data_IF_522389118858
#
_entry.id   IF_522389118858
#
_cell.length_a   1.000
_cell.length_b   1.000
_cell.length_c   1.000
_cell.angle_alpha   90.00
_cell.angle_beta   90.00
_cell.angle_gamma   90.00
#
_symmetry.space_group_name_H-M   'P 1'
#
loop_
_entity.id
_entity.type
_entity.pdbx_description
1 polymer ?
#
# COMPACT_ATOMS: atom_id res chain seq x y z
N UNK A 1 0.16 -6.49 20.56
CA UNK A 1 0.93 -7.34 21.72
C UNK A 1 1.32 -8.48 20.74
N UNK A 2 2.77 -8.95 20.55
CA UNK A 2 3.41 -9.89 20.26
C UNK A 2 2.84 -11.34 20.96
N UNK A 3 2.69 -12.37 20.58
CA UNK A 3 2.13 -13.48 21.26
C UNK A 3 3.52 -14.62 21.21
N UNK A 4 3.70 -15.25 22.14
CA UNK A 4 4.49 -16.12 22.58
C UNK A 4 5.31 -17.32 21.02
N UNK A 5 4.19 -17.19 19.86
CA UNK A 5 4.73 -17.43 18.57
C UNK A 5 4.98 -16.74 17.97
N UNK A 6 5.16 -15.08 17.97
CA UNK A 6 5.35 -14.05 17.17
C UNK A 6 5.16 -13.47 16.45
N UNK A 7 3.26 -14.03 16.64
CA UNK A 7 2.47 -13.60 15.65
C UNK A 7 1.34 -12.17 16.54
N UNK A 8 1.12 -11.04 15.80
CA UNK A 8 0.82 -10.12 16.31
C UNK A 8 -0.91 -10.70 16.39
N UNK A 9 -1.31 -10.60 17.87
CA UNK A 9 -2.89 -10.50 17.64
C UNK A 9 -3.85 -9.57 17.68
N UNK A 10 -5.01 -10.13 17.05
CA UNK A 10 -5.96 -9.02 15.90
C UNK A 10 -6.84 -8.11 18.21
N UNK A 11 -6.63 -7.72 18.36
CA UNK A 11 -7.31 -7.19 19.35
C UNK A 11 -7.42 -5.73 19.60
N UNK A 12 -8.26 -5.22 18.20
CA UNK A 12 -8.77 -3.91 17.65
C UNK A 12 -9.81 -4.11 17.97
N UNK A 13 -10.62 -2.67 18.74
CA UNK A 13 -12.25 -2.24 18.55
C UNK A 13 -12.95 -2.79 17.51
N UNK A 14 -14.05 -3.71 17.28
CA UNK A 14 -14.82 -3.49 16.12
C UNK A 14 -15.01 -1.96 15.83
N UNK A 15 -14.43 -1.53 14.51
CA UNK A 15 -14.42 -0.21 13.69
C UNK A 15 -16.12 0.01 13.51
N UNK A 16 -16.09 1.38 13.79
CA UNK A 16 -17.29 1.88 13.49
C UNK A 16 -17.49 1.86 11.83
N UNK A 17 -18.48 1.74 11.03
CA UNK A 17 -18.14 1.43 9.71
C UNK A 17 -19.14 2.59 8.93
N UNK A 18 -19.30 2.21 7.42
CA UNK A 18 -19.58 3.24 6.95
C UNK A 18 -21.83 2.69 7.13
N UNK A 19 -21.69 1.63 7.20
CA UNK A 19 -23.38 1.43 7.67
C UNK A 19 -23.76 1.71 8.93
N UNK A 20 -23.31 1.89 9.44
CA UNK A 20 -23.53 2.93 11.26
C UNK A 20 -23.63 3.97 10.98
N UNK A 21 -22.66 5.08 10.00
CA UNK A 21 -23.12 6.25 9.82
C UNK A 21 -24.43 6.11 9.03
N UNK A 22 -24.60 4.83 8.05
CA UNK A 22 -25.53 5.54 7.11
C UNK A 22 -26.93 5.13 8.04
N UNK A 23 -26.58 3.91 9.06
CA UNK A 23 -28.39 3.75 9.83
C UNK A 23 -28.61 4.70 10.74
N UNK A 24 -27.30 5.94 11.49
CA UNK A 24 -27.50 6.68 12.49
C UNK A 24 -28.10 7.93 11.68
N UNK A 25 -28.26 8.08 10.59
CA UNK A 25 -28.30 9.42 9.77
C UNK A 25 -29.82 9.04 8.57
N UNK A 26 -30.00 7.35 8.51
CA UNK A 26 -31.45 7.14 7.61
C UNK A 26 -31.20 7.54 6.51
N UNK A 27 -30.05 7.29 5.63
CA UNK A 27 -29.72 7.02 4.55
C UNK A 27 -29.06 5.89 3.89
N UNK A 28 -28.85 6.04 2.89
CA UNK A 28 -28.17 4.62 2.18
C UNK A 28 -26.51 4.58 2.59
N UNK A 29 -25.61 3.86 2.76
CA UNK A 29 -24.08 3.54 2.57
C UNK A 29 -23.46 4.70 1.62
N UNK A 30 -24.25 4.39 -0.11
CA UNK A 30 -23.66 5.08 -1.04
C UNK A 30 -23.98 6.34 -0.90
N UNK A 31 -25.18 7.23 -0.27
CA UNK A 31 -25.42 8.91 0.26
C UNK A 31 -24.11 9.25 0.61
N UNK A 32 -23.64 8.34 2.11
CA UNK A 32 -22.69 8.71 2.96
C UNK A 32 -21.54 8.75 1.97
N UNK A 33 -21.17 7.38 1.65
CA UNK A 33 -20.02 7.65 1.01
C UNK A 33 -19.34 8.61 -0.09
N UNK A 34 -20.68 9.61 -1.26
CA UNK A 34 -21.09 10.42 -1.67
C UNK A 34 -20.53 11.99 -0.90
N UNK A 35 -21.32 11.74 -0.25
CA UNK A 35 -20.76 13.07 0.87
C UNK A 35 -19.82 13.28 1.58
N UNK A 36 -19.13 11.94 1.74
CA UNK A 36 -17.38 11.96 2.31
C UNK A 36 -16.78 12.16 1.05
N UNK A 37 -16.83 12.08 -0.30
CA UNK A 37 -16.22 12.43 -1.61
C UNK A 37 -16.38 13.76 -1.84
N UNK A 38 -17.47 14.48 -1.37
CA UNK A 38 -17.76 15.46 -2.16
C UNK A 38 -18.09 15.45 -3.74
N UNK A 39 -18.45 13.72 -4.07
CA UNK A 39 -18.58 13.78 -5.88
C UNK A 39 -20.09 13.94 -6.08
N UNK A 40 -21.33 14.49 -5.71
CA UNK A 40 -22.72 14.57 -5.69
C UNK A 40 -23.09 16.00 -4.95
N UNK A 41 -24.47 16.34 -5.90
CA UNK A 41 -25.45 16.45 -5.31
C UNK A 41 -26.26 16.60 -4.30
N UNK A 42 -25.63 16.81 -3.05
CA UNK A 42 -26.12 16.09 -1.63
C UNK A 42 -26.53 17.39 -0.97
N UNK A 43 -27.88 17.52 -0.78
CA UNK A 43 -28.93 18.52 0.11
C UNK A 43 -27.51 19.19 1.22
N UNK A 44 -27.34 20.21 1.82
CA UNK A 44 -26.65 20.73 2.53
C UNK A 44 -27.24 20.51 4.39
N UNK A 45 -28.39 19.86 3.81
CA UNK A 45 -28.75 19.52 5.51
C UNK A 45 -28.70 18.15 5.67
N UNK A 46 -28.76 17.18 4.71
CA UNK A 46 -28.21 15.95 4.83
C UNK A 46 -26.65 15.63 4.95
N UNK A 47 -25.76 16.90 4.33
CA UNK A 47 -24.34 16.88 4.24
C UNK A 47 -24.10 17.01 5.98
N UNK A 48 -24.48 17.80 6.20
CA UNK A 48 -24.15 18.55 7.74
C UNK A 48 -24.73 17.33 8.51
N UNK A 49 -25.75 16.69 8.51
CA UNK A 49 -26.52 15.29 9.73
C UNK A 49 -25.17 14.23 8.77
N UNK A 50 -24.50 14.23 8.10
CA UNK A 50 -23.61 13.00 8.17
C UNK A 50 -22.25 13.59 8.63
N UNK A 51 -22.10 15.12 8.26
CA UNK A 51 -20.75 14.94 9.09
C UNK A 51 -20.68 14.85 10.72
N UNK A 52 -21.76 15.64 11.55
CA UNK A 52 -21.96 15.25 12.31
C UNK A 52 -22.71 13.77 13.30
N UNK A 53 -23.08 12.74 12.30
CA UNK A 53 -22.92 11.46 12.76
C UNK A 53 -21.34 11.31 12.62
N UNK A 54 -20.22 11.80 11.89
CA UNK A 54 -18.95 10.94 11.50
C UNK A 54 -18.36 11.52 12.79
N UNK A 55 -18.48 12.64 13.17
CA UNK A 55 -17.87 13.04 14.37
C UNK A 55 -18.29 12.53 15.47
N UNK A 56 -19.52 12.25 16.47
CA UNK A 56 -20.50 12.06 17.02
C UNK A 56 -19.89 10.08 17.50
N UNK A 57 -19.59 9.86 16.47
CA UNK A 57 -19.29 7.97 15.88
C UNK A 57 -17.55 7.96 16.36
N UNK A 58 -17.14 8.84 15.63
CA UNK A 58 -15.17 8.87 15.55
C UNK A 58 -14.87 7.98 14.73
N UNK A 59 -16.06 7.85 13.32
CA UNK A 59 -15.79 7.45 12.07
C UNK A 59 -14.51 7.80 11.29
N UNK A 60 -13.85 7.01 11.27
CA UNK A 60 -12.74 7.01 10.22
C UNK A 60 -13.09 6.23 8.82
N UNK A 61 -13.22 7.49 7.75
CA UNK A 61 -13.01 6.80 6.25
C UNK A 61 -12.38 5.08 6.36
N UNK A 62 -12.70 4.23 6.17
CA UNK A 62 -11.40 3.31 5.91
C UNK A 62 -11.10 3.33 4.43
N UNK A 63 -9.82 3.57 4.52
CA UNK A 63 -8.71 3.75 3.06
C UNK A 63 -8.98 2.76 2.47
N UNK A 64 -8.86 1.22 3.10
CA UNK A 64 -8.43 0.27 2.15
C UNK A 64 -9.97 -0.06 1.76
N UNK A 65 -11.05 -0.26 2.26
CA UNK A 65 -12.51 -0.45 1.40
C UNK A 65 -12.31 0.60 0.20
N UNK A 66 -12.06 1.82 0.49
CA UNK A 66 -12.10 2.92 -0.92
C UNK A 66 -11.08 2.84 -1.50
N UNK A 67 -10.30 2.02 -1.36
CA UNK A 67 -9.31 1.57 -2.33
C UNK A 67 -9.25 0.77 -3.02
N UNK A 68 -9.76 -0.18 -2.37
CA UNK A 68 -10.33 -1.50 -3.08
C UNK A 68 -11.45 -1.47 -4.13
N UNK A 69 -12.53 -0.16 -3.87
CA UNK A 69 -13.51 0.16 -4.48
C UNK A 69 -13.11 0.68 -5.55
N UNK A 70 -12.11 1.46 -5.48
CA UNK A 70 -11.52 2.00 -6.91
C UNK A 70 -10.50 0.91 -7.71
N UNK A 71 -10.27 0.44 -7.36
CA UNK A 71 -8.79 -0.82 -8.15
C UNK A 71 -7.87 -0.18 -7.75
N UNK A 72 -7.34 0.48 -6.77
CA UNK A 72 -6.05 1.43 -6.16
C UNK A 72 -5.67 1.14 -5.15
N UNK A 73 -4.39 0.36 -5.09
CA UNK A 73 -3.70 0.21 -3.51
C UNK A 73 -3.23 1.53 -2.75
N UNK A 74 -3.32 2.47 -3.59
CA UNK A 74 -2.49 3.64 -3.12
C UNK A 74 -1.30 3.26 -2.14
N UNK A 75 -0.50 2.37 -2.91
CA UNK A 75 0.89 2.12 -2.28
C UNK A 75 2.37 1.89 -3.16
N UNK A 76 3.27 2.60 -2.93
CA UNK A 76 4.16 2.00 -3.93
C UNK A 76 5.11 1.04 -3.08
N UNK A 77 5.51 -0.44 -3.92
CA UNK A 77 6.26 -0.94 -2.80
C UNK A 77 7.96 -0.84 -3.52
N UNK A 78 8.94 -1.12 -2.19
CA UNK A 78 10.52 -0.93 -2.57
C UNK A 78 10.46 -2.12 -1.94
N UNK A 79 10.94 -2.98 -3.08
CA UNK A 79 11.94 -3.97 -2.89
C UNK A 79 13.32 -3.82 -2.62
N UNK A 80 13.68 -5.05 -1.19
CA UNK A 80 14.62 -4.94 -0.77
C UNK A 80 15.64 -6.46 -0.88
N UNK A 81 16.83 -6.47 -1.71
CA UNK A 81 17.26 -7.41 -1.38
C UNK A 81 18.22 -8.17 0.53
N UNK A 82 17.05 -9.04 0.36
CA UNK A 82 17.90 -9.44 2.07
C UNK A 82 18.00 -10.46 2.24
N UNK A 83 19.16 -10.65 1.22
CA UNK A 83 20.24 -11.79 1.20
C UNK A 83 21.03 -11.34 2.31
N UNK A 84 21.59 -12.23 3.31
CA UNK A 84 22.40 -12.10 4.31
C UNK A 84 24.00 -11.30 3.93
N UNK A 85 24.53 -11.64 2.55
CA UNK A 85 25.28 -10.39 2.21
C UNK A 85 25.28 -9.18 1.40
N UNK A 86 24.07 -8.76 1.51
CA UNK A 86 23.62 -7.34 0.63
C UNK A 86 23.80 -6.11 1.58
N UNK A 87 24.23 -6.47 3.09
CA UNK A 87 24.48 -5.59 3.65
C UNK A 87 23.27 -3.93 3.38
N UNK A 88 22.27 -4.27 2.64
CA UNK A 88 21.17 -3.52 2.50
C UNK A 88 20.89 -2.50 3.63
N UNK A 89 20.39 -2.84 4.85
CA UNK A 89 20.76 -2.43 5.79
C UNK A 89 21.71 -1.50 6.98
N UNK A 90 22.93 -1.59 6.48
CA UNK A 90 24.31 -1.12 7.14
C UNK A 90 24.18 -0.18 5.69
N UNK A 91 23.91 0.35 4.83
CA UNK A 91 24.49 1.10 3.54
C UNK A 91 23.42 2.80 4.02
N UNK A 92 24.46 3.45 4.49
CA UNK A 92 23.77 5.01 4.60
C UNK A 92 23.02 5.76 2.92
N UNK A 93 23.54 4.82 2.26
CA UNK A 93 22.85 5.47 0.90
C UNK A 93 21.37 5.00 0.64
N UNK A 94 21.23 3.50 0.84
CA UNK A 94 19.83 3.06 1.38
C UNK A 94 19.30 3.61 2.11
N UNK A 95 19.82 3.65 3.52
CA UNK A 95 18.37 4.36 4.31
C UNK A 95 18.07 5.87 3.91
N UNK A 96 19.39 6.71 3.60
CA UNK A 96 18.84 8.10 2.92
C UNK A 96 17.87 8.13 1.61
N UNK A 97 18.02 7.04 0.84
CA UNK A 97 17.21 6.60 -0.23
C UNK A 97 15.96 6.29 -0.03
N UNK A 98 15.72 5.42 1.13
CA UNK A 98 14.32 5.21 1.70
C UNK A 98 13.49 6.11 2.27
N UNK A 99 14.09 7.56 3.18
CA UNK A 99 13.48 8.60 3.45
C UNK A 99 13.00 9.17 2.12
N UNK A 100 14.23 9.31 1.65
CA UNK A 100 14.01 10.29 0.18
C UNK A 100 12.46 9.40 -0.84
N UNK A 101 12.96 8.21 -1.15
CA UNK A 101 11.08 7.86 -1.40
C UNK A 101 9.87 7.76 -0.57
N UNK A 102 10.05 7.69 0.87
CA UNK A 102 8.57 7.78 1.50
C UNK A 102 7.86 9.23 1.32
N UNK A 103 9.55 9.85 1.34
CA UNK A 103 8.93 11.21 1.56
C UNK A 103 8.14 12.07 -0.08
N UNK A 104 8.76 11.50 -1.09
CA UNK A 104 7.88 11.36 -1.98
C UNK A 104 6.65 11.06 -2.50
N UNK A 105 6.83 9.65 -1.86
CA UNK A 105 5.11 8.79 -2.38
C UNK A 105 4.00 9.72 -1.24
N UNK A 106 4.29 9.53 -0.46
CA UNK A 106 3.41 10.98 1.03
C UNK A 106 3.11 12.12 0.22
N UNK A 107 4.03 12.90 -0.74
CA UNK A 107 3.57 14.12 -1.39
C UNK A 107 2.42 13.80 -2.55
N UNK A 108 2.59 12.37 -2.99
CA UNK A 108 1.57 12.01 -4.08
C UNK A 108 0.29 11.12 -3.50
N UNK A 109 0.27 11.37 -1.79
CA UNK A 109 -0.91 10.75 -1.36
C UNK A 109 -0.86 9.16 -1.44
N UNK A 110 0.44 9.00 -1.55
CA UNK A 110 1.07 6.95 -1.77
C UNK A 110 1.35 6.45 -0.11
N UNK A 111 0.90 5.56 0.19
CA UNK A 111 1.99 4.54 1.66
C UNK A 111 3.42 4.11 0.89
N UNK A 112 4.33 4.17 1.71
CA UNK A 112 5.17 3.08 1.41
C UNK A 112 5.34 1.36 1.60
N UNK A 113 5.46 0.76 0.87
CA UNK A 113 5.19 -0.59 1.31
C UNK A 113 7.07 -1.29 1.01
N UNK A 114 7.41 -1.67 2.00
CA UNK A 114 8.89 -2.64 2.21
C UNK A 114 9.08 -3.64 2.14
N UNK A 115 9.61 -4.04 1.43
CA UNK A 115 9.64 -6.07 1.06
C UNK A 115 10.31 -6.37 1.06
N UNK A 116 11.44 -7.35 1.69
CA UNK A 116 12.25 -8.23 1.53
C UNK A 116 12.34 -9.25 0.90
N UNK A 117 13.29 -9.33 0.06
CA UNK A 117 13.46 -10.53 -0.77
C UNK A 117 14.41 -11.14 -0.44
N UNK A 118 13.96 -12.23 -0.21
CA UNK A 118 15.11 -13.86 0.79
C UNK A 118 15.38 -14.80 -0.37
N UNK A 119 16.46 -15.36 -0.70
CA UNK A 119 17.26 -16.50 -1.18
C UNK A 119 16.35 -16.58 -2.56
N UNK A 120 16.79 -15.29 -3.72
CA UNK A 120 16.66 -15.37 -4.75
C UNK A 120 15.18 -15.58 -5.09
N UNK A 121 14.12 -15.74 -4.21
CA UNK A 121 12.72 -16.13 -4.28
C UNK A 121 12.16 -14.45 -4.42
N UNK A 122 12.55 -13.80 -5.76
CA UNK A 122 11.88 -12.45 -5.87
C UNK A 122 10.78 -12.47 -6.82
N UNK A 123 10.89 -13.88 -7.91
CA UNK A 123 9.37 -14.05 -8.49
C UNK A 123 8.28 -14.29 -7.69
N UNK A 124 8.83 -14.86 -6.60
CA UNK A 124 7.14 -15.50 -6.00
C UNK A 124 7.08 -14.30 -5.17
N UNK A 125 7.61 -13.04 -4.47
CA UNK A 125 7.03 -11.93 -3.80
C UNK A 125 6.60 -10.90 -4.76
N UNK A 126 7.00 -11.10 -5.83
CA UNK A 126 6.51 -10.50 -6.95
C UNK A 126 4.88 -10.54 -7.29
N UNK A 127 4.79 -12.31 -7.37
CA UNK A 127 3.29 -12.42 -7.86
C UNK A 127 2.37 -12.21 -6.68
N UNK A 128 3.04 -12.83 -5.21
CA UNK A 128 1.85 -11.67 -4.70
C UNK A 128 1.76 -10.65 -4.28
N UNK A 129 2.58 -9.81 -4.64
CA UNK A 129 2.12 -8.32 -4.00
C UNK A 129 0.96 -7.96 -5.67
N UNK A 130 1.53 -8.81 -6.53
CA UNK A 130 0.56 -8.49 -8.13
C UNK A 130 -0.61 -9.03 -7.82
N UNK A 131 -0.84 -10.09 -7.53
CA UNK A 131 -1.84 -11.26 -7.42
C UNK A 131 -2.85 -10.80 -6.34
N UNK A 132 -2.20 -10.17 -4.96
CA UNK A 132 -3.18 -9.37 -4.26
C UNK A 132 -3.38 -8.24 -4.14
N UNK A 133 -2.98 -7.01 -4.74
CA UNK A 133 -2.93 -6.01 -5.72
C UNK A 133 -2.81 -5.08 -4.53
N UNK A 134 -1.43 -5.40 -3.65
CA UNK A 134 -0.70 -4.40 -2.70
C UNK A 134 -0.35 -3.42 -3.00
N UNK A 135 -0.06 -3.39 -4.50
CA UNK A 135 1.07 -2.11 -4.58
C UNK A 135 0.47 -1.33 -5.78
N UNK A 136 0.62 -0.49 -6.30
CA UNK A 136 0.14 0.13 -7.34
C UNK A 136 1.91 0.43 -8.34
N UNK A 137 2.54 0.34 -7.78
CA UNK A 137 4.13 0.45 -8.17
C UNK A 137 5.19 0.19 -7.60
N UNK A 138 6.16 -0.72 -8.50
CA UNK A 138 7.57 -1.13 -7.73
C UNK A 138 8.59 -0.51 -7.41
N UNK A 139 9.53 -0.42 -7.00
CA UNK A 139 10.81 0.71 -6.77
C UNK A 139 12.15 -0.91 -6.11
N UNK A 140 12.70 -1.14 -7.60
CA UNK A 140 13.88 -2.46 -7.65
C UNK A 140 15.01 -1.99 -7.56
N UNK A 141 15.65 -2.26 -6.37
CA UNK A 141 17.11 -2.36 -6.19
C UNK A 141 17.73 -3.06 -7.95
N UNK A 142 19.00 -2.15 -8.26
CA UNK A 142 19.65 -3.16 -9.06
C UNK A 142 20.19 -4.21 -9.14
N UNK A 143 19.94 -4.74 -8.11
CA UNK A 143 20.87 -6.27 -7.48
C UNK A 143 19.70 -7.43 -8.25
N UNK A 144 18.26 -6.51 -7.80
CA UNK A 144 17.19 -7.65 -8.35
C UNK A 144 16.44 -7.30 -9.17
N UNK A 145 16.67 -6.23 -10.28
CA UNK A 145 16.56 -5.77 -11.82
C UNK A 145 17.10 -6.88 -12.49
N UNK A 146 17.21 -8.13 -12.27
CA UNK A 146 17.31 -8.92 -13.93
C UNK A 146 16.21 -9.10 -14.71
N UNK A 147 16.29 -9.82 -15.72
CA UNK A 147 15.83 -9.83 -17.29
C UNK A 147 14.29 -10.62 -17.03
N UNK A 148 14.43 -11.55 -15.88
CA UNK A 148 13.32 -12.46 -15.90
C UNK A 148 12.16 -11.64 -14.95
N UNK A 149 12.88 -10.52 -13.92
CA UNK A 149 12.12 -9.79 -13.02
C UNK A 149 11.52 -9.04 -14.02
N UNK A 150 12.12 -8.06 -15.00
CA UNK A 150 11.83 -6.51 -15.73
C UNK A 150 10.29 -7.46 -16.45
N UNK A 151 10.77 -8.56 -17.20
CA UNK A 151 9.96 -9.22 -18.46
C UNK A 151 8.35 -9.14 -17.52
N UNK A 152 8.91 -9.98 -16.42
CA UNK A 152 7.49 -9.97 -15.44
C UNK A 152 6.36 -8.82 -15.11
N UNK A 153 7.19 -7.89 -15.14
CA UNK A 153 6.55 -6.81 -14.23
C UNK A 153 6.01 -6.19 -15.57
N UNK A 154 6.73 -6.01 -17.03
CA UNK A 154 6.40 -5.88 -17.94
C UNK A 154 4.82 -6.01 -18.59
N UNK A 155 5.30 -7.50 -18.43
CA UNK A 155 3.99 -8.39 -19.37
C UNK A 155 2.87 -8.83 -17.95
N UNK A 156 3.33 -8.26 -16.81
CA UNK A 156 1.85 -7.77 -16.07
C UNK A 156 1.65 -6.41 -15.44
N UNK A 157 1.54 -5.11 -16.58
CA UNK A 157 1.75 -3.96 -17.30
C UNK A 157 1.65 -3.23 -15.40
N UNK A 158 2.77 -3.79 -13.96
CA UNK A 158 2.92 -3.07 -12.73
C UNK A 158 4.12 -1.71 -13.15
N UNK A 159 3.88 -0.73 -13.17
CA UNK A 159 4.25 0.28 -13.20
C UNK A 159 5.66 -0.07 -12.11
N UNK A 160 6.59 0.54 -12.23
CA UNK A 160 8.10 0.22 -11.99
C UNK A 160 9.16 1.07 -12.32
N UNK A 161 10.23 1.46 -11.03
CA UNK A 161 11.57 1.93 -11.50
C UNK A 161 12.69 1.15 -10.94
N UNK A 162 13.68 1.10 -11.56
CA UNK A 162 15.04 0.74 -11.32
C UNK A 162 15.85 1.57 -10.28
N UNK A 163 16.77 1.81 -9.07
CA UNK A 163 17.11 2.77 -8.32
C UNK A 163 18.62 2.58 -8.36
N UNK A 164 18.86 3.26 -10.04
CA UNK A 164 20.02 3.20 -10.22
C UNK A 164 20.34 2.39 -11.84
N UNK A 165 21.60 2.12 -12.32
CA UNK A 165 21.57 1.14 -13.36
C UNK A 165 21.77 -0.25 -13.03
N UNK A 166 20.63 -1.13 -13.84
CA UNK A 166 20.62 -2.40 -13.54
C UNK A 166 22.17 -3.12 -13.76
N UNK A 167 22.09 -3.98 -13.28
CA UNK A 167 23.62 -4.94 -12.98
C UNK A 167 23.24 -5.87 -14.18
N UNK A 168 23.95 -5.65 -15.28
CA UNK A 168 24.44 -6.55 -16.27
C UNK A 168 24.45 -8.39 -15.88
N UNK A 169 24.72 -8.69 -14.59
CA UNK A 169 25.12 -10.03 -13.62
C UNK A 169 24.49 -9.72 -12.94
N UNK A 170 22.93 -10.37 -12.18
CA UNK A 170 22.77 -10.92 -10.69
C UNK A 170 22.91 -11.66 -10.41
N UNK A 171 23.53 -12.44 -9.64
CA UNK A 171 23.75 -13.75 -8.82
C UNK A 171 22.34 -14.34 -8.41
N UNK A 172 21.41 -13.48 -7.76
CA UNK A 172 20.31 -13.94 -7.32
C UNK A 172 19.18 -14.02 -8.51
N UNK A 173 18.94 -14.27 -9.83
CA UNK A 173 18.35 -14.81 -10.53
C UNK A 173 17.92 -16.12 -11.32
N UNK A 174 18.41 -16.80 -10.48
CA UNK A 174 18.78 -18.59 -11.29
C UNK A 174 17.41 -18.99 -10.86
#
# INVERSE_FOLDING_TARGET
MINASGCIRKGIAVPVTIKDIAKRVGVSTSTVSRALTGRATISEETRRRISQAVEELNYHPNAIARNLANGIARTVCLLIDASEDSGAFSNAFFTNSVFGIEKAVQKCGYDLLITGCFDGKVSKTLDKLILERKTDGIIIPPSLACKSVLDKLIGGHIPFVVLGEPQKKSSLCS
#
